data_IF_475399701089
#
_entry.id   IF_475399701089
#
_cell.length_a   1.000
_cell.length_b   1.000
_cell.length_c   1.000
_cell.angle_alpha   90.00
_cell.angle_beta   90.00
_cell.angle_gamma   90.00
#
_symmetry.space_group_name_H-M   'P 1'
#
loop_
_entity.id
_entity.type
_entity.pdbx_description
1 polymer ?
#
# COMPACT_ATOMS: atom_id res chain seq x y z
N UNK A 1 25.91 -65.73 -61.78
CA UNK A 1 25.05 -65.07 -62.60
C UNK A 1 23.80 -65.29 -61.33
N UNK A 2 23.42 -63.43 -61.23
CA UNK A 2 21.88 -63.68 -60.52
C UNK A 2 21.77 -62.22 -59.61
N UNK A 3 20.99 -61.88 -60.27
CA UNK A 3 21.10 -59.99 -59.57
C UNK A 3 20.01 -60.08 -58.83
N UNK A 4 19.98 -59.61 -57.42
CA UNK A 4 18.76 -58.93 -57.13
C UNK A 4 18.43 -58.10 -56.60
N UNK A 5 17.76 -57.23 -57.13
CA UNK A 5 17.24 -55.99 -56.69
C UNK A 5 16.49 -55.69 -55.25
N UNK A 6 17.09 -54.63 -54.44
CA UNK A 6 16.26 -54.16 -53.41
C UNK A 6 15.74 -53.07 -53.97
N UNK A 7 14.16 -53.13 -53.53
CA UNK A 7 13.85 -51.68 -53.27
C UNK A 7 13.73 -51.10 -52.14
N UNK A 8 14.33 -49.52 -52.50
CA UNK A 8 14.44 -48.32 -51.77
C UNK A 8 13.47 -48.21 -51.56
N UNK A 9 12.88 -48.39 -49.84
CA UNK A 9 11.14 -47.40 -48.93
C UNK A 9 11.65 -46.22 -48.53
N UNK A 10 11.52 -45.24 -49.15
CA UNK A 10 11.42 -43.91 -48.86
C UNK A 10 10.42 -44.04 -47.98
N UNK A 11 11.37 -43.76 -46.23
CA UNK A 11 9.98 -43.03 -45.35
C UNK A 11 10.35 -41.32 -45.31
N UNK A 12 8.77 -40.99 -45.58
CA UNK A 12 8.28 -39.27 -45.43
C UNK A 12 8.87 -39.39 -43.81
N UNK A 13 9.47 -39.06 -43.03
CA UNK A 13 9.37 -38.14 -42.06
C UNK A 13 8.22 -37.43 -42.32
N UNK A 14 7.10 -37.58 -41.51
CA UNK A 14 6.26 -35.82 -41.33
C UNK A 14 6.68 -35.22 -40.35
N UNK A 15 7.35 -34.27 -40.46
CA UNK A 15 8.01 -33.53 -38.99
C UNK A 15 6.77 -32.71 -39.14
N UNK A 16 5.78 -33.03 -37.53
CA UNK A 16 4.63 -32.55 -37.04
C UNK A 16 5.62 -31.41 -36.38
N UNK A 17 5.19 -30.09 -36.78
CA UNK A 17 5.89 -29.12 -36.32
C UNK A 17 4.17 -28.93 -35.32
N UNK A 18 4.28 -29.80 -34.00
CA UNK A 18 3.90 -29.15 -32.71
C UNK A 18 4.58 -27.70 -32.52
N UNK A 19 3.81 -26.77 -32.64
CA UNK A 19 3.46 -25.60 -32.40
C UNK A 19 3.20 -25.09 -31.07
N UNK A 20 3.84 -25.90 -30.30
CA UNK A 20 3.48 -25.86 -28.38
C UNK A 20 3.56 -24.24 -28.30
N UNK A 21 2.44 -23.56 -28.67
CA UNK A 21 2.20 -21.78 -28.11
C UNK A 21 2.23 -22.47 -26.53
N UNK A 22 3.97 -21.56 -26.73
CA UNK A 22 4.30 -20.60 -25.30
C UNK A 22 3.23 -20.46 -24.80
N UNK A 23 2.37 -20.35 -24.32
CA UNK A 23 1.78 -19.41 -23.19
C UNK A 23 2.53 -18.92 -22.02
N UNK A 24 3.39 -18.16 -22.41
CA UNK A 24 4.12 -17.44 -21.83
C UNK A 24 3.15 -16.74 -20.96
N UNK A 25 2.63 -17.31 -19.67
CA UNK A 25 1.35 -16.90 -19.08
C UNK A 25 2.48 -15.25 -18.98
N UNK A 26 1.34 -14.10 -19.01
CA UNK A 26 2.21 -12.83 -18.94
C UNK A 26 2.30 -12.66 -16.75
N UNK A 27 2.88 -13.33 -16.56
CA UNK A 27 2.69 -13.32 -14.75
C UNK A 27 3.38 -11.64 -14.40
N UNK A 28 2.47 -11.19 -13.74
CA UNK A 28 2.73 -9.67 -12.93
C UNK A 28 2.40 -10.24 -11.49
N UNK A 29 4.17 -9.84 -10.85
CA UNK A 29 4.16 -10.37 -9.38
C UNK A 29 3.92 -8.35 -8.63
N UNK A 30 3.18 -8.46 -7.58
CA UNK A 30 2.68 -6.84 -7.05
C UNK A 30 2.72 -7.29 -5.54
N UNK A 31 4.05 -6.52 -4.98
CA UNK A 31 3.75 -6.78 -3.47
C UNK A 31 2.51 -5.40 -2.65
N UNK A 32 2.08 -5.89 -2.00
CA UNK A 32 1.22 -5.49 -1.22
C UNK A 32 1.13 -5.54 0.43
N UNK A 33 0.18 -4.85 1.46
CA UNK A 33 -0.02 -5.01 2.31
C UNK A 33 -1.53 -5.81 2.82
N UNK A 34 -1.75 -6.47 3.36
CA UNK A 34 -2.77 -7.38 3.55
C UNK A 34 -4.49 -6.84 3.05
N UNK A 35 -4.41 -6.02 3.76
CA UNK A 35 -5.71 -4.99 4.15
C UNK A 35 -5.59 -3.03 3.99
N UNK A 36 -6.20 -2.66 2.84
CA UNK A 36 -7.42 -3.01 1.66
C UNK A 36 -6.41 -3.62 0.57
N UNK A 37 -5.35 -3.49 0.50
CA UNK A 37 -4.19 -3.39 -0.74
C UNK A 37 -4.48 -4.65 -1.41
N UNK A 38 -3.82 -5.81 -0.66
CA UNK A 38 -3.91 -7.03 -1.68
C UNK A 38 -5.98 -7.57 -1.50
N UNK A 39 -6.71 -6.94 -0.97
CA UNK A 39 -7.65 -7.18 -0.82
C UNK A 39 -8.36 -6.62 -2.69
N UNK A 40 -7.76 -5.11 -2.69
CA UNK A 40 -8.12 -4.27 -3.86
C UNK A 40 -7.89 -4.99 -4.71
N UNK A 41 -6.33 -5.71 -5.21
CA UNK A 41 -6.02 -6.27 -6.46
C UNK A 41 -6.22 -7.52 -6.64
N UNK A 42 -7.23 -8.18 -5.39
CA UNK A 42 -7.59 -9.66 -5.69
C UNK A 42 -9.12 -9.27 -6.56
N UNK A 43 -9.50 -8.64 -6.72
CA UNK A 43 -10.76 -8.11 -7.38
C UNK A 43 -10.19 -7.36 -8.75
N UNK A 44 -8.88 -6.99 -8.94
CA UNK A 44 -8.32 -6.58 -10.39
C UNK A 44 -8.14 -7.85 -11.17
N UNK A 45 -7.93 -9.21 -10.57
CA UNK A 45 -7.36 -11.03 -10.92
C UNK A 45 -8.38 -10.91 -11.65
N UNK A 46 -9.41 -10.89 -11.75
CA UNK A 46 -10.78 -11.36 -12.89
C UNK A 46 -10.72 -10.32 -13.82
N UNK A 47 -10.24 -9.19 -13.80
CA UNK A 47 -9.95 -7.85 -14.94
C UNK A 47 -9.02 -8.41 -15.89
N UNK A 48 -7.71 -8.42 -15.02
CA UNK A 48 -6.47 -8.66 -15.73
C UNK A 48 -6.07 -10.25 -16.33
N UNK A 49 -6.89 -11.09 -15.61
CA UNK A 49 -7.37 -12.41 -16.46
C UNK A 49 -7.75 -12.72 -17.70
N UNK A 50 -8.78 -11.31 -18.07
CA UNK A 50 -9.37 -11.40 -19.78
C UNK A 50 -8.77 -10.68 -20.89
N UNK A 51 -6.91 -10.20 -20.09
CA UNK A 51 -6.07 -10.16 -20.67
C UNK A 51 -5.09 -10.60 -20.89
N UNK A 52 -5.27 -12.04 -20.76
CA UNK A 52 -4.13 -13.06 -20.43
C UNK A 52 -3.27 -12.86 -19.47
N UNK A 53 -3.45 -11.96 -18.27
CA UNK A 53 -2.02 -11.84 -17.47
C UNK A 53 -2.78 -12.13 -16.22
N UNK A 54 -1.87 -12.76 -15.29
CA UNK A 54 -1.98 -13.45 -14.29
C UNK A 54 -1.33 -12.55 -13.00
N UNK A 55 -1.89 -12.50 -12.62
CA UNK A 55 -1.87 -11.44 -10.94
C UNK A 55 -1.13 -12.19 -10.01
N UNK A 56 0.01 -12.33 -9.88
CA UNK A 56 0.79 -12.77 -8.59
C UNK A 56 0.48 -11.68 -7.53
N UNK A 57 0.27 -11.65 -6.22
CA UNK A 57 0.22 -10.92 -5.24
C UNK A 57 1.06 -11.85 -4.17
N UNK A 58 2.01 -11.02 -3.22
CA UNK A 58 3.04 -10.80 -2.32
C UNK A 58 2.29 -10.33 -1.55
N UNK A 59 1.92 -11.15 -0.36
CA UNK A 59 1.66 -10.16 0.91
C UNK A 59 2.84 -9.90 1.82
N UNK A 60 3.00 -8.65 2.29
CA UNK A 60 4.33 -8.06 3.35
C UNK A 60 3.22 -7.59 4.23
N UNK A 61 3.85 -7.57 6.11
CA UNK A 61 3.43 -7.04 7.15
C UNK A 61 3.94 -5.62 7.19
N UNK A 62 4.72 -5.25 6.14
CA UNK A 62 5.24 -4.19 7.01
C UNK A 62 5.73 -3.49 5.64
N UNK A 63 5.97 -1.57 6.06
CA UNK A 63 6.25 -0.77 4.46
C UNK A 63 7.42 -0.88 4.35
N UNK A 64 8.98 -1.70 4.46
CA UNK A 64 10.20 -1.64 4.03
C UNK A 64 10.13 -2.05 2.77
N UNK A 65 9.72 -3.86 3.22
CA UNK A 65 9.86 -4.50 2.62
C UNK A 65 9.51 -4.46 0.57
N UNK A 66 7.72 -3.66 0.90
CA UNK A 66 7.07 -4.05 -0.44
C UNK A 66 8.03 -3.11 -1.70
N UNK A 67 8.76 -1.81 -0.92
CA UNK A 67 9.74 -1.29 -1.95
C UNK A 67 11.32 -2.04 -2.16
N UNK A 68 11.76 -2.58 -1.25
CA UNK A 68 12.73 -2.97 -1.25
C UNK A 68 13.06 -4.32 -2.49
N UNK A 69 11.60 -5.05 -2.77
CA UNK A 69 11.56 -6.23 -3.48
C UNK A 69 11.20 -5.18 -5.06
N UNK A 70 10.45 -4.30 -5.39
CA UNK A 70 10.51 -3.45 -6.70
C UNK A 70 12.18 -3.26 -7.01
N UNK A 71 12.82 -2.52 -6.11
CA UNK A 71 14.12 -2.40 -5.86
C UNK A 71 15.15 -3.53 -6.47
N UNK A 72 15.00 -4.91 -5.95
CA UNK A 72 15.99 -6.01 -6.46
C UNK A 72 15.25 -6.50 -7.48
N UNK A 73 14.11 -6.23 -8.22
CA UNK A 73 13.40 -6.86 -9.46
C UNK A 73 12.85 -8.32 -9.23
N UNK A 74 12.22 -8.76 -7.19
CA UNK A 74 11.98 -9.36 -7.37
C UNK A 74 10.32 -9.67 -7.55
N UNK A 75 9.91 -8.18 -7.37
CA UNK A 75 8.70 -8.39 -8.12
C UNK A 75 8.52 -7.16 -8.65
N UNK A 76 7.48 -6.86 -9.79
CA UNK A 76 7.14 -5.78 -10.71
C UNK A 76 7.08 -4.39 -10.23
N UNK A 77 5.94 -4.50 -9.12
CA UNK A 77 5.37 -2.98 -8.42
C UNK A 77 5.00 -3.67 -7.48
N UNK A 78 4.39 -2.58 -6.49
CA UNK A 78 4.08 -2.90 -5.57
C UNK A 78 2.80 -1.82 -5.25
N UNK A 79 1.80 -1.87 -4.23
CA UNK A 79 0.58 -0.55 -3.67
C UNK A 79 0.71 -1.21 -2.03
N UNK A 80 0.88 -0.17 -1.51
CA UNK A 80 0.50 -0.18 -0.27
C UNK A 80 1.11 0.98 0.50
N UNK A 81 1.61 2.24 -0.27
CA UNK A 81 1.62 3.55 0.20
C UNK A 81 0.99 4.67 -0.24
N UNK A 82 1.35 5.53 0.35
CA UNK A 82 1.18 7.12 -0.07
C UNK A 82 2.38 7.77 -0.93
N UNK A 83 1.86 8.23 -2.07
CA UNK A 83 2.76 9.35 -2.57
C UNK A 83 4.19 9.99 -1.50
N UNK A 84 3.48 10.96 -0.37
CA UNK A 84 4.40 11.12 0.38
C UNK A 84 5.50 10.11 0.83
N UNK A 85 5.03 9.21 1.18
CA UNK A 85 5.84 7.88 2.04
C UNK A 85 6.58 7.55 0.72
N UNK A 86 6.19 7.38 -0.31
CA UNK A 86 7.23 7.28 -2.05
C UNK A 86 8.22 8.33 -1.95
N UNK A 87 8.16 9.53 -1.83
CA UNK A 87 8.94 10.67 -2.16
C UNK A 87 10.31 10.20 -1.21
N UNK A 88 9.66 10.36 0.58
CA UNK A 88 10.30 10.24 1.61
C UNK A 88 11.44 8.80 1.59
N UNK A 89 10.51 7.69 1.05
CA UNK A 89 11.26 6.63 0.35
C UNK A 89 12.72 6.76 -0.34
N UNK A 90 12.31 7.17 -1.83
CA UNK A 90 13.08 7.76 -2.68
C UNK A 90 14.28 8.60 -2.31
N UNK A 91 14.10 9.60 -1.40
CA UNK A 91 14.92 10.68 -0.99
C UNK A 91 16.11 9.93 -0.22
N UNK A 92 15.86 9.59 0.60
CA UNK A 92 16.25 8.68 1.64
C UNK A 92 17.23 7.46 1.41
N UNK A 93 16.83 6.64 0.08
CA UNK A 93 17.53 5.94 -0.15
C UNK A 93 17.99 6.04 -1.36
N UNK A 94 17.55 7.28 -2.00
CA UNK A 94 18.78 7.52 -3.42
C UNK A 94 18.30 6.67 -4.17
N UNK A 95 16.88 6.28 -4.25
CA UNK A 95 16.40 5.24 -5.29
C UNK A 95 15.18 6.29 -6.04
N UNK A 96 14.53 5.84 -7.24
CA UNK A 96 13.61 6.80 -8.06
C UNK A 96 12.97 5.59 -8.58
N UNK A 97 11.87 4.92 -7.82
CA UNK A 97 10.60 4.33 -8.00
C UNK A 97 9.70 5.34 -7.95
N UNK A 98 8.64 5.00 -9.35
CA UNK A 98 7.97 5.74 -10.13
C UNK A 98 6.45 5.54 -9.63
N UNK A 99 5.76 6.11 -9.76
CA UNK A 99 4.04 6.40 -9.19
C UNK A 99 3.60 6.08 -10.81
N UNK A 100 2.94 4.86 -10.78
CA UNK A 100 2.13 4.46 -11.84
C UNK A 100 0.93 5.26 -11.76
N UNK A 101 0.05 5.23 -11.09
CA UNK A 101 -1.34 5.74 -10.90
C UNK A 101 -1.72 5.73 -9.25
N UNK A 102 -2.43 6.65 -9.09
CA UNK A 102 -3.19 7.18 -7.68
C UNK A 102 -4.72 6.07 -7.82
N UNK A 103 -4.81 5.29 -6.64
CA UNK A 103 -5.73 4.56 -6.45
C UNK A 103 -6.94 4.42 -5.53
N UNK A 104 -6.52 4.96 -3.68
CA UNK A 104 -7.48 5.19 -2.72
C UNK A 104 -6.83 6.54 -1.99
N UNK A 105 -7.60 6.74 -1.02
CA UNK A 105 -6.99 7.42 0.19
C UNK A 105 -7.53 6.75 1.53
N UNK A 106 -6.99 6.65 2.33
CA UNK A 106 -7.23 5.70 4.05
C UNK A 106 -6.48 7.21 4.97
N UNK A 107 -7.75 7.50 5.00
CA UNK A 107 -8.20 8.94 6.32
C UNK A 107 -7.15 8.05 7.84
N UNK A 108 -6.47 8.67 8.19
CA UNK A 108 -5.52 8.17 9.46
C UNK A 108 -6.30 8.33 10.47
N UNK A 109 -6.13 7.77 11.29
CA UNK A 109 -6.92 8.17 12.73
C UNK A 109 -6.07 7.53 13.79
N UNK A 110 -6.90 8.58 14.97
CA UNK A 110 -6.10 8.43 16.26
C UNK A 110 -7.32 7.53 17.39
N UNK A 111 -6.81 6.39 17.86
CA UNK A 111 -7.74 5.42 18.60
C UNK A 111 -7.42 5.57 20.10
N UNK A 112 -8.39 5.00 21.22
CA UNK A 112 -8.19 4.77 22.54
C UNK A 112 -8.80 3.46 22.90
N UNK A 113 -8.39 2.88 23.51
CA UNK A 113 -9.31 2.01 24.85
C UNK A 113 -9.31 2.04 25.96
N UNK A 114 -8.92 3.37 26.76
CA UNK A 114 -8.69 3.98 27.87
C UNK A 114 -9.75 5.10 27.74
N UNK A 115 -10.15 5.70 26.74
CA UNK A 115 -11.17 7.51 26.74
C UNK A 115 -11.91 7.28 25.76
N UNK A 116 -13.10 7.32 25.51
CA UNK A 116 -14.48 8.08 24.80
C UNK A 116 -13.95 9.13 23.98
N UNK A 117 -13.72 10.03 23.97
CA UNK A 117 -13.71 11.79 23.87
C UNK A 117 -12.15 11.86 23.51
N UNK A 118 -11.58 12.68 23.01
CA UNK A 118 -10.51 13.67 22.61
C UNK A 118 -10.26 14.37 23.91
N UNK A 119 -11.26 14.87 24.58
CA UNK A 119 -11.47 16.03 25.57
C UNK A 119 -11.13 14.57 27.27
N UNK A 120 -11.08 13.78 27.31
CA UNK A 120 -10.67 12.61 28.10
C UNK A 120 -9.24 12.36 28.20
N UNK A 121 -8.52 13.16 27.21
CA UNK A 121 -6.94 13.08 27.26
C UNK A 121 -6.31 13.48 28.05
N UNK A 122 -5.55 12.53 29.19
CA UNK A 122 -5.32 13.20 30.63
C UNK A 122 -3.81 14.00 30.27
N UNK A 123 -3.28 15.02 31.23
CA UNK A 123 -2.15 15.59 31.21
C UNK A 123 -1.47 14.49 31.20
N UNK A 124 0.08 14.52 30.51
CA UNK A 124 0.86 13.63 30.23
C UNK A 124 0.79 12.23 29.60
N UNK A 125 -0.46 12.30 29.08
CA UNK A 125 -0.93 10.97 28.45
C UNK A 125 0.23 10.30 27.51
N UNK A 126 0.32 9.14 27.11
CA UNK A 126 0.98 8.42 26.37
C UNK A 126 0.81 8.23 25.23
N UNK A 127 1.49 8.94 23.48
CA UNK A 127 0.71 8.45 22.81
C UNK A 127 1.79 7.93 22.03
N UNK A 128 1.27 6.89 21.14
CA UNK A 128 2.25 6.10 20.37
C UNK A 128 1.78 6.49 18.79
N UNK A 129 3.06 6.57 18.02
CA UNK A 129 2.79 7.39 16.95
C UNK A 129 3.57 6.63 15.93
N UNK A 130 3.53 6.43 14.30
CA UNK A 130 4.79 5.76 13.34
C UNK A 130 6.26 6.49 13.08
N UNK A 131 6.92 5.46 13.47
CA UNK A 131 8.88 6.03 13.55
C UNK A 131 9.30 6.51 12.59
N UNK A 132 8.59 6.45 10.94
CA UNK A 132 8.99 6.56 9.95
C UNK A 132 8.54 7.85 9.87
N UNK A 133 9.39 8.86 8.78
CA UNK A 133 9.30 10.61 8.57
C UNK A 133 7.60 10.85 8.11
N UNK A 134 7.80 10.47 7.49
CA UNK A 134 6.19 10.43 6.44
C UNK A 134 4.38 10.41 7.21
N UNK A 135 4.56 9.05 8.08
CA UNK A 135 3.97 8.78 8.82
C UNK A 135 3.72 9.33 10.23
N UNK A 136 5.07 9.28 10.74
CA UNK A 136 4.72 10.11 11.85
C UNK A 136 4.77 11.96 12.00
N UNK A 137 4.93 12.52 10.84
CA UNK A 137 4.92 13.48 10.69
C UNK A 137 3.40 14.22 10.02
N UNK A 138 2.46 12.78 9.41
CA UNK A 138 1.14 13.25 9.69
C UNK A 138 0.52 12.90 10.93
N UNK A 139 0.96 12.05 11.51
CA UNK A 139 0.64 11.57 12.94
C UNK A 139 0.46 13.17 13.84
N UNK A 140 1.43 14.13 13.71
CA UNK A 140 1.74 14.97 14.81
C UNK A 140 1.16 16.25 13.83
N UNK A 141 0.94 15.99 12.27
CA UNK A 141 0.16 16.70 11.57
C UNK A 141 -1.67 16.78 12.08
N UNK A 142 -1.89 15.64 12.43
CA UNK A 142 -3.25 15.28 12.87
C UNK A 142 -3.79 15.54 14.46
N UNK A 143 -2.71 15.59 15.47
CA UNK A 143 -2.69 16.34 16.67
C UNK A 143 -2.64 17.33 16.69
N UNK A 144 -1.74 18.42 15.77
CA UNK A 144 -1.48 19.90 16.42
C UNK A 144 -2.98 20.09 15.29
N UNK A 145 -3.70 19.92 14.00
CA UNK A 145 -4.91 20.22 13.23
C UNK A 145 -5.67 20.28 14.57
N UNK A 146 -6.18 19.71 15.44
CA UNK A 146 -6.91 19.69 16.72
C UNK A 146 -6.42 20.16 17.81
N UNK A 147 -5.92 21.04 17.98
CA UNK A 147 -5.32 21.60 19.17
C UNK A 147 -4.74 20.96 20.09
N UNK A 148 -3.76 19.90 19.88
CA UNK A 148 -3.31 19.02 20.87
C UNK A 148 -1.77 19.48 21.01
N UNK A 149 -1.35 19.85 19.91
CA UNK A 149 0.22 19.98 19.84
C UNK A 149 0.43 21.51 18.85
N UNK A 150 1.23 22.38 19.15
CA UNK A 150 1.74 23.10 17.91
C UNK A 150 2.83 22.92 17.82
N UNK A 151 3.21 22.77 15.91
CA UNK A 151 4.21 22.37 15.48
C UNK A 151 5.36 23.59 14.76
N UNK A 152 5.87 23.90 14.71
CA UNK A 152 7.19 24.65 13.96
C UNK A 152 6.76 24.90 12.53
N UNK A 153 6.43 23.99 11.85
CA UNK A 153 6.09 24.20 10.73
C UNK A 153 4.38 23.28 10.73
N UNK A 154 3.44 24.46 10.37
CA UNK A 154 2.07 23.32 10.44
C UNK A 154 1.97 22.80 9.32
N UNK A 155 2.20 22.64 8.15
CA UNK A 155 2.40 22.23 6.58
C UNK A 155 3.58 20.97 6.40
N UNK A 156 4.19 20.87 7.79
CA UNK A 156 5.65 20.07 7.14
C UNK A 156 5.18 18.74 7.13
N UNK A 157 5.01 17.91 6.25
CA UNK A 157 4.90 16.28 5.95
C UNK A 157 5.82 15.37 7.05
N UNK A 158 6.95 16.17 7.50
CA UNK A 158 7.87 15.10 8.13
C UNK A 158 8.39 15.80 9.44
N UNK A 159 7.13 16.00 9.84
CA UNK A 159 8.01 16.63 11.35
C UNK A 159 7.96 15.44 12.40
N UNK A 160 9.20 15.57 13.24
CA UNK A 160 9.54 15.13 14.23
C UNK A 160 8.82 15.23 15.89
N UNK A 161 8.64 14.58 17.10
CA UNK A 161 8.56 14.89 18.43
C UNK A 161 9.25 16.30 18.53
N UNK A 162 10.53 16.39 18.17
CA UNK A 162 11.27 17.69 18.14
C UNK A 162 10.79 18.98 17.70
N UNK A 163 10.10 19.00 17.00
CA UNK A 163 9.74 19.92 16.36
C UNK A 163 8.16 20.61 16.91
N UNK A 164 7.75 20.25 18.32
CA UNK A 164 6.75 20.47 18.83
C UNK A 164 7.17 21.54 19.81
N UNK A 165 6.72 22.93 19.18
CA UNK A 165 6.64 24.31 19.84
C UNK A 165 5.72 24.65 21.63
N UNK A 166 4.66 23.99 21.07
CA UNK A 166 3.98 23.88 22.32
C UNK A 166 2.96 22.38 22.28
N UNK A 167 2.93 21.94 23.96
CA UNK A 167 2.77 20.91 24.34
C UNK A 167 1.80 21.21 25.59
N UNK A 168 0.35 21.56 25.68
CA UNK A 168 -0.46 22.28 26.66
C UNK A 168 -0.37 21.15 27.76
N UNK A 169 -0.86 19.73 27.02
CA UNK A 169 -1.17 18.30 27.95
C UNK A 169 0.20 17.51 28.33
N UNK A 170 1.75 18.38 27.86
CA UNK A 170 2.75 17.49 28.57
C UNK A 170 2.35 16.24 27.59
N UNK A 171 2.02 15.94 26.69
CA UNK A 171 1.90 14.56 25.69
C UNK A 171 3.03 13.79 25.27
N UNK A 172 3.33 12.40 25.86
CA UNK A 172 4.45 12.16 26.15
C UNK A 172 4.43 10.99 24.75
N UNK A 173 5.67 10.85 23.59
CA UNK A 173 5.39 10.18 22.74
C UNK A 173 6.48 8.92 22.38
N UNK A 174 5.75 7.94 22.07
CA UNK A 174 5.98 6.42 21.74
C UNK A 174 6.23 6.15 19.85
N UNK A 175 7.26 6.41 19.18
CA UNK A 175 7.58 6.12 18.25
C UNK A 175 8.04 5.08 17.61
N UNK A 176 7.17 4.29 16.88
CA UNK A 176 6.97 2.63 16.88
C UNK A 176 6.78 2.47 15.25
N UNK A 177 7.30 1.15 15.03
CA UNK A 177 6.62 0.84 13.83
C UNK A 177 5.44 0.41 13.55
N UNK A 178 4.87 1.00 12.78
CA UNK A 178 3.06 1.12 12.56
C UNK A 178 2.81 0.09 12.33
N UNK A 179 3.25 -1.25 12.12
CA UNK A 179 2.73 -2.31 12.13
C UNK A 179 2.08 -2.95 14.04
N UNK A 180 3.23 -2.04 14.31
CA UNK A 180 2.94 -2.77 16.25
C UNK A 180 1.64 -1.68 16.89
N UNK A 181 1.64 -1.26 16.24
CA UNK A 181 1.08 0.16 16.77
C UNK A 181 -0.35 0.07 17.58
N UNK A 182 -1.32 -0.87 16.70
CA UNK A 182 -2.39 -1.60 16.98
C UNK A 182 -2.12 -2.24 18.05
N UNK A 183 -1.35 -3.08 18.28
CA UNK A 183 -1.16 -3.89 19.70
C UNK A 183 -0.98 -3.05 20.48
N UNK A 184 -0.44 -1.44 21.11
CA UNK A 184 -0.05 -0.77 21.94
C UNK A 184 -1.72 -0.01 22.85
N UNK A 185 -2.61 -0.07 22.25
CA UNK A 185 -3.62 0.29 22.24
C UNK A 185 -4.24 -0.17 23.88
N UNK A 186 -3.74 -0.94 24.47
CA UNK A 186 -4.05 -1.38 25.88
C UNK A 186 -2.86 -0.78 26.81
N UNK A 187 -1.76 -0.18 26.17
CA UNK A 187 -0.71 0.09 27.22
C UNK A 187 -0.79 1.81 26.81
N UNK A 188 -0.94 2.73 26.04
CA UNK A 188 -1.00 4.05 25.64
C UNK A 188 -2.38 4.43 26.23
N UNK A 189 -2.69 5.90 26.12
CA UNK A 189 -3.63 6.26 26.46
C UNK A 189 -4.19 6.95 25.17
N UNK A 190 -3.37 7.26 23.85
CA UNK A 190 -3.62 7.25 22.62
C UNK A 190 -2.91 6.70 21.10
N UNK A 191 -3.65 6.15 20.08
CA UNK A 191 -2.47 5.20 19.26
C UNK A 191 -2.69 5.78 18.08
N UNK A 192 -1.93 6.75 17.56
CA UNK A 192 -1.89 7.21 15.49
C UNK A 192 -1.67 6.14 15.22
N UNK A 193 -2.75 5.88 14.08
CA UNK A 193 -2.35 4.35 13.58
C UNK A 193 -2.34 4.46 11.94
N UNK A 194 -1.83 3.90 11.09
CA UNK A 194 -2.59 3.71 9.54
C UNK A 194 -3.53 3.05 9.62
N UNK A 195 -4.76 3.49 8.62
CA UNK A 195 -5.73 2.71 8.21
C UNK A 195 -5.75 1.15 8.20
N UNK A 196 -4.63 1.35 6.77
CA UNK A 196 -4.82 -0.48 6.72
C UNK A 196 -4.42 -1.80 7.73
N UNK A 197 -3.76 -0.86 8.99
CA UNK A 197 -3.14 -1.66 10.39
C UNK A 197 -4.43 -1.24 10.89
N UNK A 198 -4.82 -0.32 11.15
CA UNK A 198 -6.56 -0.53 11.86
C UNK A 198 -7.39 -1.53 11.12
N UNK A 199 -7.72 -1.39 10.38
CA UNK A 199 -8.32 -2.10 9.95
C UNK A 199 -8.17 -3.96 9.63
N UNK A 200 -7.05 -4.09 9.85
CA UNK A 200 -6.66 -5.48 10.13
C UNK A 200 -6.70 -5.93 11.41
N UNK A 201 -6.71 -5.48 12.34
CA UNK A 201 -6.99 -5.04 13.74
C UNK A 201 -8.22 -5.04 14.17
N UNK A 202 -8.93 -4.94 13.19
CA UNK A 202 -10.36 -4.51 13.12
C UNK A 202 -11.06 -3.97 13.84
N UNK A 203 -10.08 -2.69 13.90
CA UNK A 203 -10.91 -0.92 13.70
C UNK A 203 -11.53 -0.69 12.59
N UNK A 204 -12.94 0.09 12.90
CA UNK A 204 -13.03 1.02 11.94
C UNK A 204 -12.76 2.83 12.33
N UNK A 205 -11.72 2.97 11.48
CA UNK A 205 -11.62 4.49 11.37
C UNK A 205 -12.63 5.07 11.49
N UNK A 206 -14.15 4.95 10.68
CA UNK A 206 -15.34 6.29 11.04
C UNK A 206 -16.41 5.50 12.01
N UNK A 207 -15.84 4.61 13.02
CA UNK A 207 -16.59 4.69 13.63
C UNK A 207 -15.75 4.44 15.07
N UNK A 208 -14.65 3.76 14.77
CA UNK A 208 -13.58 3.66 16.12
C UNK A 208 -12.93 4.64 16.57
N UNK A 209 -12.13 5.50 15.71
CA UNK A 209 -11.49 6.95 15.91
C UNK A 209 -11.87 8.05 17.05
N UNK A 210 -10.82 8.28 17.45
CA UNK A 210 -11.68 9.67 18.30
C UNK A 210 -10.96 10.91 17.69
N UNK A 211 -10.21 11.10 16.46
CA UNK A 211 -9.83 12.03 15.61
C UNK A 211 -9.68 11.33 14.28
N UNK A 212 -9.89 11.89 13.50
CA UNK A 212 -9.70 11.37 11.74
C UNK A 212 -9.37 12.46 10.66
N UNK A 213 -8.30 12.00 10.13
CA UNK A 213 -8.34 12.94 8.81
C UNK A 213 -9.09 13.05 8.16
N UNK A 214 -9.31 14.66 7.86
CA UNK A 214 -10.15 14.58 6.54
C UNK A 214 -10.30 13.98 5.39
N UNK A 215 -11.41 14.20 4.58
CA UNK A 215 -11.29 13.29 2.90
C UNK A 215 -10.16 13.97 1.73
N UNK A 216 -10.00 15.18 2.29
CA UNK A 216 -9.36 15.86 0.95
C UNK A 216 -7.67 15.96 1.55
N UNK A 217 -7.03 14.68 1.43
CA UNK A 217 -5.98 14.03 2.36
C UNK A 217 -4.91 13.91 0.89
N UNK A 218 -3.37 14.46 1.28
CA UNK A 218 -2.97 14.50 -0.07
C UNK A 218 -2.11 13.00 -0.14
N UNK A 219 -2.15 12.01 1.05
CA UNK A 219 -1.97 10.53 1.29
C UNK A 219 -2.67 9.82 0.70
N UNK A 220 -2.25 10.09 -1.15
CA UNK A 220 -3.36 8.75 -1.73
C UNK A 220 -2.18 8.04 -2.16
N UNK A 221 -2.87 6.50 -1.79
CA UNK A 221 -2.05 5.35 -2.32
C UNK A 221 -1.81 5.36 -3.33
N UNK A 222 -0.79 4.52 -3.72
CA UNK A 222 -0.69 4.61 -5.52
C UNK A 222 0.36 3.39 -5.13
N UNK A 223 -0.33 2.97 -6.96
CA UNK A 223 1.02 1.48 -7.41
C UNK A 223 2.12 2.55 -8.00
N UNK A 224 2.96 1.78 -7.53
CA UNK A 224 4.44 2.06 -8.11
C UNK A 224 5.26 1.20 -8.57
N UNK A 225 5.74 1.58 -9.40
CA UNK A 225 7.43 0.32 -10.09
C UNK A 225 8.59 0.95 -10.09
N UNK A 226 8.97 0.37 -10.94
CA UNK A 226 10.47 1.19 -11.56
C UNK A 226 10.11 2.18 -12.81
N UNK A 227 11.14 2.55 -12.86
CA UNK A 227 11.72 3.98 -14.14
C UNK A 227 11.66 2.75 -15.30
N UNK A 228 12.08 1.57 -15.48
CA UNK A 228 12.58 0.43 -16.16
C UNK A 228 11.54 -0.09 -17.04
N UNK A 229 10.71 -0.42 -16.01
CA UNK A 229 9.60 -0.72 -15.78
C UNK A 229 8.06 -0.50 -15.87
N UNK A 230 7.82 0.93 -15.74
CA UNK A 230 6.69 1.74 -15.53
C UNK A 230 5.62 1.77 -16.80
N UNK A 231 6.06 1.84 -18.20
CA UNK A 231 5.65 1.17 -19.12
C UNK A 231 5.09 -0.14 -19.83
N UNK A 232 5.20 -0.95 -18.86
CA UNK A 232 5.53 -2.60 -19.13
C UNK A 232 3.73 -2.58 -19.69
N UNK A 233 3.45 -2.90 -20.95
CA UNK A 233 1.98 -3.57 -20.57
C UNK A 233 1.16 -3.82 -19.09
N UNK A 234 1.52 -4.86 -19.16
CA UNK A 234 1.26 -5.87 -17.86
C UNK A 234 0.90 -4.98 -16.81
N UNK A 235 1.67 -3.72 -16.09
CA UNK A 235 1.71 -2.80 -15.15
C UNK A 235 0.84 -1.99 -15.44
N UNK A 236 0.36 -1.21 -16.91
CA UNK A 236 -0.20 -0.68 -17.26
C UNK A 236 -1.96 -0.76 -17.56
N UNK A 237 -2.28 -2.08 -17.18
CA UNK A 237 -3.25 -3.29 -17.11
C UNK A 237 -3.82 -3.15 -15.92
N UNK A 238 -2.69 -3.13 -14.98
CA UNK A 238 -3.24 -3.18 -13.80
C UNK A 238 -3.47 -1.71 -13.29
N UNK A 239 -3.28 -0.91 -13.39
CA UNK A 239 -2.86 0.91 -13.31
C UNK A 239 -4.65 0.89 -13.72
N UNK A 240 -5.33 0.22 -15.16
CA UNK A 240 -6.34 0.68 -15.69
C UNK A 240 -7.49 -0.17 -14.97
N UNK A 241 -7.02 -1.35 -14.37
CA UNK A 241 -7.61 -2.25 -14.19
C UNK A 241 -7.69 -1.49 -12.46
N UNK A 242 -7.08 -0.99 -11.60
CA UNK A 242 -7.39 -0.60 -10.34
C UNK A 242 -7.70 0.61 -10.34
N UNK A 243 -8.17 1.54 -11.52
CA UNK A 243 -8.81 2.69 -11.59
C UNK A 243 -10.17 2.53 -12.31
N UNK A 244 -10.44 1.53 -12.50
CA UNK A 244 -12.15 1.00 -13.37
C UNK A 244 -13.43 1.35 -12.33
N UNK A 245 -14.24 1.51 -13.05
CA UNK A 245 -15.55 1.50 -12.28
C UNK A 245 -15.92 0.16 -11.13
N UNK A 246 -15.58 -0.86 -11.65
CA UNK A 246 -15.62 -2.27 -10.54
C UNK A 246 -14.96 -1.73 -9.03
N UNK A 247 -13.75 -1.75 -9.75
CA UNK A 247 -13.09 -1.04 -8.09
C UNK A 247 -13.04 -0.35 -7.54
N UNK A 248 -14.09 1.00 -8.13
CA UNK A 248 -14.39 2.30 -7.19
C UNK A 248 -15.44 1.64 -6.62
N UNK A 249 -16.81 0.94 -6.90
CA UNK A 249 -17.36 0.29 -6.51
C UNK A 249 -17.27 -0.67 -5.90
N UNK A 250 -16.31 -1.60 -5.37
CA UNK A 250 -15.63 -2.32 -4.77
C UNK A 250 -15.02 -1.52 -3.55
N UNK A 251 -14.64 -0.74 -3.35
CA UNK A 251 -14.25 0.02 -2.48
C UNK A 251 -14.78 0.68 -1.68
N UNK A 252 -16.12 1.63 -2.46
CA UNK A 252 -16.86 2.22 -1.71
C UNK A 252 -17.89 0.99 -1.10
N UNK A 253 -18.72 -0.10 -1.03
CA UNK A 253 -19.37 -0.70 -0.67
C UNK A 253 -18.31 -1.81 0.22
N UNK A 254 -17.41 -2.28 0.26
CA UNK A 254 -16.66 -3.13 0.90
C UNK A 254 -16.22 -2.24 2.55
N UNK A 255 -15.72 -0.73 2.19
CA UNK A 255 -14.88 0.13 3.13
C UNK A 255 -15.65 0.83 3.64
N UNK A 256 -17.12 1.33 2.77
CA UNK A 256 -18.21 2.11 4.07
C UNK A 256 -17.77 3.57 4.33
N UNK A 257 -16.37 4.06 3.81
CA UNK A 257 -15.78 5.09 3.81
C UNK A 257 -14.85 5.18 4.90
N UNK A 258 -14.40 3.75 5.21
CA UNK A 258 -12.64 3.73 5.68
C UNK A 258 -12.09 3.69 4.56
N UNK A 259 -12.19 3.38 3.33
CA UNK A 259 -11.04 3.36 2.03
C UNK A 259 -12.12 4.41 1.23
N UNK A 260 -11.13 5.17 0.57
CA UNK A 260 -12.23 6.06 -0.47
C UNK A 260 -11.33 6.11 -2.04
N UNK A 261 -12.44 5.93 -3.03
CA UNK A 261 -11.33 6.03 -4.10
C UNK A 261 -10.97 6.96 -4.69
N UNK A 262 -9.96 7.40 -5.28
CA UNK A 262 -9.19 9.00 -5.20
C UNK A 262 -8.82 8.87 -7.13
N UNK A 263 -10.09 8.40 -7.74
CA UNK A 263 -10.39 8.30 -9.00
C UNK A 263 -11.74 8.93 -9.93
#
# INVERSE_FOLDING_TARGET
MNKLFAPLAALLLLAGCSSGGNTDSKKLTVAATAVPHAEILKQAKPILAKEGIDLDIKVFADYVQPNTQVLEKAVDANYFQSKPYLDDFNQRHNTHLTVVTGVHIEPFGAYSRKIKTIDQLPDGAVVSLPNDPSNGGRALLLLARHGLITLKDPNSPVSSPKDITANPKNLKFRELEAAVLPRTLDEVDLALINTNYALAAGLNPTKDALLIEDKDSPYVNVLVSRDDNKDDPRVQALAKALTSPEIKTYIQQQYHGAVLPAF
#
